data_IF_143350508671
#
_entry.id   IF_143350508671
#
_cell.length_a   1.000
_cell.length_b   1.000
_cell.length_c   1.000
_cell.angle_alpha   90.00
_cell.angle_beta   90.00
_cell.angle_gamma   90.00
#
_symmetry.space_group_name_H-M   'P 1'
#
loop_
_entity.id
_entity.type
_entity.pdbx_description
1 polymer ?
#
# COMPACT_ATOMS: atom_id res chain seq x y z
N UNK A 1 13.69 -12.26 34.14
CA UNK A 1 12.53 -11.69 35.00
C UNK A 1 11.30 -11.92 33.53
N UNK A 2 10.28 -12.52 33.72
CA UNK A 2 9.28 -12.81 33.13
C UNK A 2 8.31 -12.24 33.57
N UNK A 3 7.53 -10.58 32.52
CA UNK A 3 6.67 -10.46 33.14
C UNK A 3 5.17 -10.73 33.33
N UNK A 4 4.34 -11.03 34.22
CA UNK A 4 3.14 -11.63 34.18
C UNK A 4 2.23 -11.21 32.91
N UNK A 5 2.07 -11.95 31.94
CA UNK A 5 0.63 -11.56 30.90
C UNK A 5 -0.42 -11.16 31.57
N UNK A 6 -1.17 -10.32 31.66
CA UNK A 6 -2.75 -10.10 32.14
C UNK A 6 -3.45 -11.11 31.99
N UNK A 7 -3.76 -11.72 32.06
CA UNK A 7 -4.77 -12.95 31.70
C UNK A 7 -6.49 -12.32 31.26
N UNK A 8 -6.55 -10.96 32.11
CA UNK A 8 -7.89 -10.17 31.83
C UNK A 8 -8.07 -9.30 30.60
N UNK A 9 -7.33 -9.25 29.76
CA UNK A 9 -7.40 -8.21 28.78
C UNK A 9 -8.25 -8.87 27.70
N UNK A 10 -9.51 -8.04 27.19
CA UNK A 10 -9.87 -8.69 26.03
C UNK A 10 -9.25 -8.86 24.59
N UNK A 11 -9.85 -9.96 24.23
CA UNK A 11 -9.47 -10.42 22.91
C UNK A 11 -9.54 -9.60 22.05
N UNK A 12 -8.87 -9.49 20.54
CA UNK A 12 -9.38 -8.35 19.67
C UNK A 12 -10.70 -8.32 19.01
N UNK A 13 -11.35 -9.85 19.00
CA UNK A 13 -12.46 -9.81 18.48
C UNK A 13 -13.74 -9.38 19.72
N UNK A 14 -13.05 -9.61 21.13
CA UNK A 14 -14.11 -9.41 22.08
C UNK A 14 -13.64 -6.87 21.90
N UNK A 15 -12.91 -6.55 21.53
CA UNK A 15 -12.79 -5.32 21.38
C UNK A 15 -13.22 -5.15 19.91
N UNK A 16 -13.28 -5.64 19.17
CA UNK A 16 -13.67 -5.53 17.65
C UNK A 16 -15.36 -5.68 18.05
N UNK A 17 -15.79 -6.54 18.82
CA UNK A 17 -17.13 -6.79 19.40
C UNK A 17 -17.90 -5.34 20.15
N UNK A 18 -16.84 -5.28 21.03
CA UNK A 18 -17.38 -3.92 21.53
C UNK A 18 -17.37 -2.48 21.09
N UNK A 19 -16.66 -2.37 19.82
CA UNK A 19 -16.44 -1.01 19.54
C UNK A 19 -17.51 -1.18 17.97
N UNK A 20 -17.57 -2.30 17.50
CA UNK A 20 -18.93 -3.06 17.25
C UNK A 20 -20.49 -3.07 17.59
N UNK A 21 -20.46 -3.16 18.28
CA UNK A 21 -21.70 -3.59 19.51
C UNK A 21 -21.71 -2.06 19.84
N UNK A 22 -21.07 -1.22 20.30
CA UNK A 22 -21.63 0.47 20.74
C UNK A 22 -22.32 1.01 19.10
N UNK A 23 -21.50 0.60 18.56
CA UNK A 23 -22.06 1.66 16.98
C UNK A 23 -23.85 0.49 16.70
N UNK A 24 -23.57 -0.76 16.72
CA UNK A 24 -24.91 -1.28 16.66
C UNK A 24 -25.69 -1.14 18.04
N UNK A 25 -25.74 -0.08 19.65
CA UNK A 25 -25.79 -0.43 20.57
C UNK A 25 -26.45 1.14 20.33
N UNK A 26 -25.66 1.89 20.10
CA UNK A 26 -26.26 3.04 19.54
C UNK A 26 -27.25 3.40 18.35
N UNK A 27 -26.94 2.67 17.23
CA UNK A 27 -28.03 2.41 16.27
C UNK A 27 -27.54 1.01 15.76
N UNK A 28 -28.92 0.50 16.69
CA UNK A 28 -29.53 -1.17 16.38
C UNK A 28 -30.23 -1.74 15.04
N UNK A 29 -30.41 -0.42 14.72
CA UNK A 29 -31.04 -0.88 13.11
C UNK A 29 -30.45 -1.25 11.90
N UNK A 30 -28.43 -1.02 12.11
CA UNK A 30 -27.58 -0.89 11.27
C UNK A 30 -27.21 -2.48 10.82
N UNK A 31 -27.64 -3.48 11.97
CA UNK A 31 -27.61 -4.26 12.12
C UNK A 31 -27.30 -6.06 11.41
N UNK A 32 -27.82 -5.52 10.34
CA UNK A 32 -27.71 -5.95 8.97
C UNK A 32 -27.01 -6.02 8.03
N UNK A 33 -26.05 -4.66 8.03
CA UNK A 33 -25.03 -4.18 7.35
C UNK A 33 -23.50 -5.12 8.19
N UNK A 34 -23.61 -5.18 9.39
CA UNK A 34 -22.41 -6.16 10.22
C UNK A 34 -21.93 -7.01 9.51
N UNK A 35 -22.23 -7.79 8.63
CA UNK A 35 -21.37 -9.15 8.30
C UNK A 35 -20.63 -8.25 6.67
N UNK A 36 -21.18 -7.09 5.84
CA UNK A 36 -20.23 -6.60 5.33
C UNK A 36 -19.31 -5.52 5.97
N UNK A 37 -20.16 -4.82 7.04
CA UNK A 37 -18.53 -4.32 7.88
C UNK A 37 -17.42 -5.18 8.09
N UNK A 38 -17.77 -6.00 8.56
CA UNK A 38 -17.09 -7.06 9.34
C UNK A 38 -15.84 -7.88 8.56
N UNK A 39 -16.59 -7.39 7.17
CA UNK A 39 -15.81 -8.12 6.69
C UNK A 39 -15.82 -9.50 5.95
N UNK A 40 -16.77 -10.11 6.61
CA UNK A 40 -17.10 -11.71 6.54
C UNK A 40 -18.27 -11.95 5.59
N UNK A 41 -17.22 -13.00 4.29
CA UNK A 41 -18.07 -13.63 3.50
C UNK A 41 -19.33 -14.23 3.81
N UNK A 42 -20.85 -13.40 3.76
CA UNK A 42 -22.07 -14.33 3.93
C UNK A 42 -22.45 -14.85 2.56
N UNK A 43 -23.07 -15.98 2.78
CA UNK A 43 -24.01 -16.51 1.47
C UNK A 43 -25.49 -15.82 1.57
N UNK A 44 -25.64 -15.85 0.75
CA UNK A 44 -27.43 -15.26 0.52
C UNK A 44 -27.64 -13.53 0.54
N UNK A 45 -27.51 -13.26 -0.79
CA UNK A 45 -27.60 -12.38 -1.22
C UNK A 45 -28.53 -10.92 -1.21
N UNK A 46 -29.89 -11.32 -0.51
CA UNK A 46 -31.20 -10.93 -0.52
C UNK A 46 -31.35 -9.61 0.49
N UNK A 47 -31.27 -10.50 1.52
CA UNK A 47 -31.43 -9.14 2.73
C UNK A 47 -30.11 -7.48 2.74
N UNK A 48 -28.97 -7.82 2.07
CA UNK A 48 -27.77 -6.83 2.21
C UNK A 48 -28.39 -6.14 0.81
N UNK A 49 -28.93 -6.61 0.34
CA UNK A 49 -29.51 -5.50 -1.45
C UNK A 49 -30.62 -4.97 -1.29
N UNK A 50 -31.47 -5.49 -0.46
CA UNK A 50 -32.93 -4.81 0.14
C UNK A 50 -32.07 -3.29 0.87
N UNK A 51 -31.36 -3.45 1.57
CA UNK A 51 -30.80 -2.88 2.85
C UNK A 51 -30.36 -1.72 1.77
N UNK A 52 -29.07 -2.02 1.19
CA UNK A 52 -28.57 -1.06 0.27
C UNK A 52 -29.71 -0.51 -0.45
N UNK A 53 -30.07 -1.06 -1.40
CA UNK A 53 -31.51 -0.41 -2.25
C UNK A 53 -32.28 0.56 -1.88
N UNK A 54 -32.73 -0.17 -0.05
CA UNK A 54 -33.50 1.00 0.46
C UNK A 54 -33.09 2.14 1.17
N UNK A 55 -31.68 1.82 1.37
CA UNK A 55 -30.86 3.23 1.80
C UNK A 55 -30.38 3.97 0.47
N UNK A 56 -30.68 3.46 -0.77
CA UNK A 56 -30.02 4.69 -2.15
C UNK A 56 -31.49 5.07 -2.03
N UNK A 57 -32.86 4.40 -2.36
CA UNK A 57 -34.12 4.98 -2.55
C UNK A 57 -34.09 6.04 -1.72
N UNK A 58 -33.84 5.70 -0.25
CA UNK A 58 -34.32 7.26 0.49
C UNK A 58 -33.36 7.89 0.36
N UNK A 59 -31.76 8.06 0.18
CA UNK A 59 -31.27 9.29 -0.23
C UNK A 59 -31.62 9.86 -1.32
N UNK A 60 -32.50 8.88 -2.47
CA UNK A 60 -32.52 9.65 -3.24
C UNK A 60 -34.39 10.63 -3.28
N UNK A 61 -34.98 9.72 -2.61
CA UNK A 61 -36.08 10.48 -1.88
C UNK A 61 -36.38 11.52 -0.99
N UNK A 62 -35.30 11.64 -0.18
CA UNK A 62 -35.16 13.21 0.93
C UNK A 62 -34.23 13.98 0.21
N UNK A 63 -33.60 13.81 -1.24
CA UNK A 63 -32.72 14.51 -1.83
C UNK A 63 -33.15 15.21 -3.49
N UNK A 64 -34.35 14.18 -3.70
CA UNK A 64 -35.00 14.63 -5.03
C UNK A 64 -34.14 14.52 -6.20
N UNK A 65 -34.23 16.09 -6.93
CA UNK A 65 -33.05 15.63 -8.33
C UNK A 65 -31.66 16.31 -7.72
N UNK A 66 -31.04 16.71 -6.75
CA UNK A 66 -29.78 17.36 -6.26
C UNK A 66 -29.11 15.65 -6.19
N UNK A 67 -29.84 15.04 -5.66
CA UNK A 67 -29.33 13.46 -5.45
C UNK A 67 -28.88 12.72 -7.06
N UNK A 68 -29.75 12.64 -8.03
CA UNK A 68 -29.59 12.81 -9.18
C UNK A 68 -28.98 13.14 -9.85
N UNK A 69 -28.37 14.94 -10.02
CA UNK A 69 -27.76 15.75 -10.56
C UNK A 69 -26.44 15.14 -10.11
N UNK A 70 -25.85 14.45 -8.56
CA UNK A 70 -24.83 14.37 -7.95
C UNK A 70 -24.19 12.69 -8.27
N UNK A 71 -25.29 12.31 -8.42
CA UNK A 71 -25.18 10.52 -9.11
C UNK A 71 -24.60 10.99 -10.50
N UNK A 72 -25.37 11.52 -11.54
CA UNK A 72 -25.24 11.50 -12.71
C UNK A 72 -23.92 11.95 -13.08
N UNK A 73 -23.03 13.05 -11.90
CA UNK A 73 -21.98 13.61 -12.04
C UNK A 73 -20.68 13.11 -11.68
N UNK A 74 -21.29 12.38 -10.29
CA UNK A 74 -20.04 11.42 -9.89
C UNK A 74 -19.85 10.13 -10.03
N UNK A 75 -20.95 9.56 -10.23
CA UNK A 75 -20.70 7.89 -11.11
C UNK A 75 -20.45 7.66 -12.68
N UNK A 76 -19.35 7.27 -12.45
CA UNK A 76 -19.05 6.71 -13.75
C UNK A 76 -19.93 6.38 -14.68
N UNK A 77 -20.39 6.79 -15.94
CA UNK A 77 -21.36 6.23 -16.90
C UNK A 77 -21.40 4.39 -17.52
N UNK A 78 -20.06 3.85 -17.30
CA UNK A 78 -19.86 2.41 -17.03
C UNK A 78 -21.30 1.79 -16.27
N UNK A 79 -21.11 2.62 -14.87
CA UNK A 79 -21.51 1.96 -13.43
C UNK A 79 -22.72 2.39 -13.22
N UNK A 80 -23.64 3.41 -13.98
CA UNK A 80 -24.89 3.82 -13.70
C UNK A 80 -25.91 2.87 -14.09
N UNK A 81 -25.92 2.28 -15.40
CA UNK A 81 -26.58 1.21 -15.44
C UNK A 81 -26.88 -0.39 -14.38
N UNK A 82 -26.03 -0.88 -14.13
CA UNK A 82 -25.83 -1.15 -12.67
C UNK A 82 -25.98 -0.87 -11.22
N UNK A 83 -25.35 0.15 -11.34
CA UNK A 83 -26.20 0.89 -10.08
C UNK A 83 -27.44 1.23 -9.76
N UNK A 84 -27.77 1.93 -10.87
CA UNK A 84 -29.59 1.92 -10.92
C UNK A 84 -30.41 0.57 -11.15
N UNK A 85 -29.55 -0.69 -11.69
CA UNK A 85 -30.71 -2.20 -11.45
C UNK A 85 -30.32 -2.44 -10.27
N UNK A 86 -29.07 -1.81 -9.13
CA UNK A 86 -29.49 -2.11 -7.93
C UNK A 86 -30.27 -0.85 -6.91
N UNK A 87 -30.39 0.01 -7.69
CA UNK A 87 -31.60 1.09 -6.66
C UNK A 87 -32.92 0.68 -7.06
N UNK A 88 -33.45 0.07 -8.19
CA UNK A 88 -34.65 -0.95 -8.71
C UNK A 88 -35.61 -1.41 -7.63
N UNK A 89 -35.85 -1.27 -6.93
CA UNK A 89 -36.97 -2.23 -5.99
C UNK A 89 -37.89 -3.13 -6.93
N UNK A 90 -38.14 -4.30 -7.31
CA UNK A 90 -38.73 -5.13 -8.31
C UNK A 90 -39.97 -4.76 -8.58
N UNK A 91 -40.77 -4.99 -9.55
CA UNK A 91 -42.25 -4.52 -9.83
C UNK A 91 -42.94 -5.77 -9.59
N UNK A 92 -43.40 -6.10 -8.31
CA UNK A 92 -44.36 -6.89 -8.25
C UNK A 92 -44.21 -8.31 -8.13
N UNK A 93 -44.32 -9.29 -6.70
CA UNK A 93 -44.04 -10.12 -6.46
C UNK A 93 -45.00 -11.13 -7.06
N UNK A 94 -44.56 -12.15 -7.95
CA UNK A 94 -45.49 -13.40 -7.91
C UNK A 94 -45.88 -14.02 -6.23
N UNK A 95 -47.13 -14.15 -6.48
CA UNK A 95 -47.62 -14.93 -5.87
C UNK A 95 -47.85 -16.46 -5.85
N UNK A 96 -46.52 -16.71 -4.51
CA UNK A 96 -46.33 -18.36 -4.23
C UNK A 96 -47.57 -18.69 -3.55
N UNK A 97 -48.25 -19.94 -4.55
CA UNK A 97 -48.56 -20.65 -3.78
C UNK A 97 -48.60 -21.20 -2.16
N UNK A 98 -49.74 -21.48 -1.05
CA UNK A 98 -48.99 -21.93 0.27
C UNK A 98 -48.72 -23.46 0.16
N UNK A 99 -48.02 -23.25 0.45
CA UNK A 99 -47.08 -24.54 1.20
C UNK A 99 -46.35 -24.63 2.27
N UNK A 100 -46.89 -24.36 3.45
CA UNK A 100 -46.58 -25.03 4.90
C UNK A 100 -44.90 -24.22 5.31
N UNK A 101 -44.93 -23.35 6.00
CA UNK A 101 -43.97 -23.15 6.83
C UNK A 101 -43.03 -22.05 7.16
N UNK A 102 -43.30 -20.96 7.25
CA UNK A 102 -42.57 -20.01 8.25
C UNK A 102 -43.18 -18.66 9.36
N UNK A 103 -43.89 -18.91 9.91
CA UNK A 103 -44.45 -17.55 10.51
C UNK A 103 -43.70 -16.65 10.87
N UNK A 104 -42.74 -16.08 9.57
CA UNK A 104 -42.09 -14.89 10.36
C UNK A 104 -42.69 -13.74 10.17
N UNK A 105 -43.17 -13.31 11.68
CA UNK A 105 -43.99 -11.74 11.67
C UNK A 105 -42.64 -11.04 12.03
N UNK A 106 -42.37 -10.15 10.51
CA UNK A 106 -41.86 -8.72 10.60
C UNK A 106 -42.10 -7.92 11.89
N UNK A 107 -41.06 -7.49 13.19
CA UNK A 107 -41.39 -6.54 13.65
C UNK A 107 -41.25 -5.35 13.16
N UNK A 108 -42.32 -4.68 12.34
CA UNK A 108 -42.50 -3.84 11.99
C UNK A 108 -42.51 -2.43 12.32
N UNK A 109 -42.21 -2.50 13.91
CA UNK A 109 -42.06 -1.05 15.22
C UNK A 109 -40.71 -0.70 14.84
N UNK A 110 -39.87 -0.81 14.45
CA UNK A 110 -38.28 -0.57 14.62
C UNK A 110 -38.30 0.16 13.44
N UNK A 111 -38.77 0.27 12.47
CA UNK A 111 -38.30 0.73 11.31
C UNK A 111 -39.41 2.05 10.93
N UNK A 112 -40.40 1.86 11.12
CA UNK A 112 -41.56 2.92 11.26
C UNK A 112 -40.77 4.31 12.63
N UNK A 113 -40.07 3.85 13.64
CA UNK A 113 -39.52 4.32 14.18
C UNK A 113 -38.06 5.56 13.92
N UNK A 114 -37.66 5.20 13.09
CA UNK A 114 -36.59 5.37 12.23
C UNK A 114 -36.91 6.26 11.16
N UNK A 115 -37.73 5.92 10.45
CA UNK A 115 -38.22 6.93 9.50
C UNK A 115 -38.84 8.34 10.50
N UNK A 116 -39.81 8.12 11.38
CA UNK A 116 -40.10 9.27 11.88
C UNK A 116 -38.89 9.98 13.13
N UNK A 117 -37.98 9.77 12.89
CA UNK A 117 -36.65 10.39 13.85
C UNK A 117 -36.04 10.92 12.59
N UNK A 118 -36.30 10.79 11.57
CA UNK A 118 -35.48 11.53 10.48
C UNK A 118 -36.69 12.26 8.98
N UNK A 119 -37.86 12.24 10.29
CA UNK A 119 -39.13 12.96 9.20
C UNK A 119 -39.56 12.75 8.00
N UNK A 120 -39.10 10.72 7.78
CA UNK A 120 -40.19 10.31 6.82
C UNK A 120 -40.99 9.01 7.34
N UNK A 121 -42.01 8.93 5.94
CA UNK A 121 -42.80 7.71 6.84
C UNK A 121 -42.89 6.44 5.48
N UNK A 122 -43.39 5.24 6.25
CA UNK A 122 -43.23 4.18 5.81
C UNK A 122 -44.89 3.92 5.04
N UNK A 123 -45.25 3.24 4.00
CA UNK A 123 -46.59 2.75 3.88
C UNK A 123 -46.73 1.98 4.41
N UNK A 124 -48.31 1.53 5.23
CA UNK A 124 -48.73 0.36 6.14
C UNK A 124 -48.86 -1.18 5.70
N UNK A 125 -48.33 -1.35 4.31
CA UNK A 125 -49.13 -2.22 3.50
C UNK A 125 -47.80 -3.47 2.80
N UNK A 126 -46.81 -2.82 2.92
CA UNK A 126 -45.77 -3.44 1.75
C UNK A 126 -45.20 -4.78 2.71
N UNK A 127 -45.11 -5.86 1.73
CA UNK A 127 -44.01 -7.13 1.64
C UNK A 127 -43.10 -7.25 1.22
N UNK A 128 -42.35 -8.01 1.78
CA UNK A 128 -40.28 -8.21 1.51
C UNK A 128 -40.70 -9.18 0.33
N UNK A 129 -39.68 -8.75 -0.86
CA UNK A 129 -39.87 -9.47 -2.22
C UNK A 129 -38.17 -10.78 -2.01
N UNK A 130 -38.63 -11.45 -2.83
CA UNK A 130 -37.53 -12.60 -2.96
C UNK A 130 -36.76 -12.19 -4.40
N UNK A 131 -35.51 -12.47 -4.49
CA UNK A 131 -34.65 -12.19 -5.87
C UNK A 131 -33.79 -13.53 -5.99
N UNK A 132 -33.78 -14.36 -7.53
CA UNK A 132 -33.22 -15.34 -8.12
C UNK A 132 -31.99 -15.40 -8.78
N UNK A 133 -31.25 -14.33 -8.44
CA UNK A 133 -29.85 -13.96 -9.26
C UNK A 133 -29.01 -13.24 -8.27
N UNK A 134 -27.70 -14.52 -8.23
CA UNK A 134 -26.32 -14.38 -7.53
C UNK A 134 -25.35 -12.95 -8.77
N UNK A 135 -25.17 -12.31 -7.99
CA UNK A 135 -24.56 -11.55 -8.74
C UNK A 135 -23.34 -10.86 -7.97
N UNK A 136 -21.87 -11.60 -8.33
CA UNK A 136 -20.74 -11.35 -7.70
C UNK A 136 -20.17 -9.48 -7.01
N UNK A 137 -20.15 -10.01 -6.03
CA UNK A 137 -19.49 -8.73 -4.97
C UNK A 137 -18.20 -8.28 -6.16
N UNK A 138 -18.44 -6.99 -6.57
CA UNK A 138 -17.17 -6.22 -7.52
C UNK A 138 -16.99 -5.58 -6.61
N UNK A 139 -15.46 -5.54 -6.65
CA UNK A 139 -14.28 -4.79 -5.61
C UNK A 139 -14.79 -3.08 -6.13
N UNK A 140 -15.40 -2.67 -6.71
CA UNK A 140 -16.45 -1.17 -7.43
C UNK A 140 -17.32 -1.26 -6.05
N UNK A 141 -18.38 -2.43 -5.38
CA UNK A 141 -19.24 -2.34 -4.31
C UNK A 141 -18.54 -1.83 -3.25
N UNK A 142 -17.83 -2.45 -3.25
CA UNK A 142 -16.82 -2.15 -1.64
C UNK A 142 -16.10 -0.84 -1.34
N UNK A 143 -15.85 -0.25 -2.73
CA UNK A 143 -15.21 1.56 -2.77
C UNK A 143 -16.44 2.11 -2.85
N UNK A 144 -17.26 2.00 -2.79
CA UNK A 144 -18.48 2.91 -3.04
C UNK A 144 -19.50 2.87 -1.65
N UNK A 145 -19.22 1.58 -0.82
CA UNK A 145 -19.30 1.46 0.41
C UNK A 145 -18.52 2.31 1.30
N UNK A 146 -16.96 2.43 0.92
CA UNK A 146 -16.22 3.25 1.62
C UNK A 146 -16.11 4.13 1.65
N UNK A 147 -16.93 4.73 0.44
CA UNK A 147 -16.79 6.09 0.22
C UNK A 147 -18.09 6.81 1.19
N UNK A 148 -19.03 6.20 0.86
CA UNK A 148 -20.16 6.53 1.61
C UNK A 148 -19.85 6.44 3.16
N UNK A 149 -19.27 5.83 3.78
CA UNK A 149 -19.08 5.51 5.27
C UNK A 149 -18.19 6.15 5.83
N UNK A 150 -16.94 7.04 4.98
CA UNK A 150 -16.48 7.86 5.60
C UNK A 150 -16.87 9.21 5.00
N UNK A 151 -17.96 9.40 4.43
CA UNK A 151 -18.51 10.53 4.62
C UNK A 151 -19.74 11.05 5.84
N UNK A 152 -20.35 9.75 6.53
CA UNK A 152 -21.02 10.10 6.89
C UNK A 152 -21.17 9.23 8.33
N UNK A 153 -19.70 8.76 8.83
CA UNK A 153 -19.55 8.54 9.94
C UNK A 153 -18.07 9.78 10.36
N UNK A 154 -18.87 10.65 11.59
CA UNK A 154 -17.54 11.80 11.80
C UNK A 154 -16.41 10.85 12.75
N UNK A 155 -15.19 11.15 12.05
CA UNK A 155 -14.01 9.54 12.60
C UNK A 155 -13.09 10.47 13.74
N UNK A 156 -13.36 9.62 14.99
CA UNK A 156 -12.52 10.22 16.28
C UNK A 156 -11.65 11.22 16.02
N UNK A 157 -10.33 10.76 14.94
CA UNK A 157 -9.07 11.15 14.92
C UNK A 157 -8.98 13.03 14.08
N UNK A 158 -8.87 13.48 15.30
CA UNK A 158 -8.67 15.02 14.59
C UNK A 158 -6.87 15.16 13.91
N UNK A 159 -6.65 14.63 12.70
CA UNK A 159 -5.31 14.51 12.37
C UNK A 159 -5.92 15.60 10.62
N UNK A 160 -5.08 16.01 10.59
CA UNK A 160 -5.19 17.46 9.73
C UNK A 160 -4.24 17.29 8.74
N UNK A 161 -4.61 17.23 7.16
CA UNK A 161 -3.44 17.55 6.30
C UNK A 161 -3.24 19.28 6.39
N UNK A 162 -2.85 19.69 5.90
CA UNK A 162 -2.66 21.08 5.17
C UNK A 162 -3.98 21.29 4.40
N UNK A 163 -4.04 22.95 5.00
CA UNK A 163 -5.35 23.32 4.96
C UNK A 163 -6.60 22.31 6.02
N UNK A 164 -6.51 22.25 6.77
CA UNK A 164 -7.39 21.93 7.46
C UNK A 164 -8.51 20.45 7.27
N UNK A 165 -7.94 19.65 6.04
CA UNK A 165 -9.16 18.55 5.53
C UNK A 165 -8.33 17.81 6.47
N UNK A 166 -9.41 16.79 6.94
CA UNK A 166 -9.05 15.71 8.04
C UNK A 166 -8.45 15.03 6.76
N UNK A 167 -7.17 14.20 7.53
CA UNK A 167 -6.68 12.95 6.63
C UNK A 167 -7.09 11.82 6.46
N UNK A 168 -7.53 11.14 5.35
CA UNK A 168 -7.83 9.93 5.39
C UNK A 168 -7.71 9.00 5.85
N UNK A 169 -8.17 8.02 6.63
CA UNK A 169 -7.59 6.58 7.20
C UNK A 169 -8.47 5.37 6.99
N UNK A 170 -8.19 4.34 7.07
CA UNK A 170 -8.97 2.87 7.54
C UNK A 170 -8.97 2.41 9.01
N UNK A 171 -9.67 2.08 9.77
CA UNK A 171 -9.63 1.11 10.68
C UNK A 171 -9.23 -0.19 10.86
N UNK A 172 -8.92 -0.57 11.53
CA UNK A 172 -8.35 -1.97 11.63
C UNK A 172 -8.22 -2.62 10.23
N UNK A 173 -7.64 -1.87 9.16
CA UNK A 173 -7.12 -2.90 7.82
C UNK A 173 -6.28 -3.82 7.87
N UNK A 174 -6.32 -4.55 7.42
CA UNK A 174 -5.18 -6.21 7.72
C UNK A 174 -3.65 -5.80 7.11
N UNK A 175 -3.23 -5.95 7.32
CA UNK A 175 -1.98 -5.99 6.85
C UNK A 175 -1.24 -6.92 5.98
N UNK A 176 -0.70 -7.06 4.86
CA UNK A 176 0.17 -8.05 4.87
C UNK A 176 1.61 -7.59 3.89
N UNK A 177 2.57 -7.90 4.27
CA UNK A 177 4.02 -7.53 3.25
C UNK A 177 3.82 -8.94 1.69
N UNK A 178 4.56 -8.40 1.04
CA UNK A 178 4.58 -9.01 -0.21
C UNK A 178 4.87 -10.22 -0.55
N UNK A 179 5.81 -10.86 0.53
CA UNK A 179 6.75 -11.72 1.02
C UNK A 179 5.75 -12.98 1.93
N UNK A 180 4.55 -12.56 2.61
CA UNK A 180 3.78 -13.28 3.29
C UNK A 180 4.26 -13.37 4.28
N UNK A 181 5.33 -12.70 5.26
CA UNK A 181 6.12 -13.23 6.16
C UNK A 181 6.03 -12.37 7.35
N UNK A 182 5.19 -11.28 7.27
CA UNK A 182 4.90 -10.25 7.98
C UNK A 182 3.40 -10.07 7.81
N UNK A 183 2.32 -9.93 8.61
CA UNK A 183 0.86 -10.29 9.16
C UNK A 183 0.51 -9.05 10.02
N UNK A 184 -0.42 -8.10 9.94
CA UNK A 184 -0.83 -7.53 11.48
C UNK A 184 -2.05 -6.99 11.07
N UNK A 185 -2.49 -6.62 12.27
CA UNK A 185 -3.98 -5.50 12.20
C UNK A 185 -3.88 -4.17 12.54
N UNK A 186 -3.09 -3.50 12.23
CA UNK A 186 -3.12 -1.91 12.81
C UNK A 186 -4.46 -1.54 13.32
N UNK A 187 -4.29 -0.47 14.50
CA UNK A 187 -5.92 0.10 14.79
C UNK A 187 -6.09 1.14 13.87
N UNK A 188 -5.00 1.64 12.83
CA UNK A 188 -5.52 2.91 11.81
C UNK A 188 -4.44 3.00 11.04
N UNK A 189 -5.03 2.83 9.51
CA UNK A 189 -3.99 3.05 8.45
C UNK A 189 -4.13 4.28 8.07
N UNK A 190 -3.61 5.25 8.12
CA UNK A 190 -3.46 6.91 7.51
C UNK A 190 -3.01 6.75 5.82
N UNK A 191 -4.02 7.77 5.36
CA UNK A 191 -3.31 7.91 3.95
C UNK A 191 -2.44 9.20 3.82
N UNK A 192 -1.25 9.74 4.37
CA UNK A 192 -0.76 10.77 4.03
C UNK A 192 -1.32 11.64 2.71
N UNK A 193 -1.15 12.90 2.61
CA UNK A 193 -0.39 13.31 1.19
C UNK A 193 0.29 14.45 1.51
N UNK A 194 0.64 15.53 3.15
CA UNK A 194 1.39 16.46 3.22
C UNK A 194 2.18 16.41 4.70
N UNK A 195 3.54 16.85 4.52
CA UNK A 195 4.31 16.85 5.69
C UNK A 195 3.73 17.46 6.62
N UNK A 196 2.93 18.14 6.22
CA UNK A 196 1.94 18.78 7.83
C UNK A 196 1.03 17.69 8.87
N UNK A 197 0.35 16.86 7.47
CA UNK A 197 -0.29 16.07 8.08
C UNK A 197 0.21 14.43 8.92
N UNK A 198 1.80 14.17 8.19
CA UNK A 198 2.37 13.57 8.85
C UNK A 198 3.10 14.23 10.44
N UNK A 199 3.22 15.60 10.56
CA UNK A 199 3.12 16.25 11.78
C UNK A 199 2.07 15.43 12.51
N UNK A 200 1.16 16.61 12.46
CA UNK A 200 -0.54 16.19 12.93
C UNK A 200 -0.51 14.96 13.40
N UNK A 201 -0.27 13.58 12.62
CA UNK A 201 -0.14 12.20 12.90
C UNK A 201 0.47 11.82 14.05
N UNK A 202 1.56 12.28 13.83
CA UNK A 202 2.29 11.70 14.88
C UNK A 202 2.28 12.30 16.23
N UNK A 203 1.77 13.91 16.20
CA UNK A 203 1.54 14.19 17.43
C UNK A 203 0.24 13.83 17.78
N UNK A 204 -0.85 13.64 17.37
CA UNK A 204 -1.87 12.72 17.69
C UNK A 204 -1.46 11.37 18.40
N UNK A 205 -0.40 10.83 17.89
CA UNK A 205 -0.09 9.32 18.00
C UNK A 205 0.32 9.76 19.20
N UNK A 206 0.63 9.96 19.90
CA UNK A 206 2.23 10.82 20.88
C UNK A 206 0.84 10.88 22.13
N UNK A 207 -0.11 11.60 21.89
CA UNK A 207 -1.20 11.80 22.92
C UNK A 207 -2.39 10.98 23.12
N UNK A 208 -1.80 9.70 22.74
CA UNK A 208 -3.11 8.65 22.64
C UNK A 208 -2.59 8.41 24.44
N UNK A 209 -3.55 7.38 24.93
CA UNK A 209 -3.32 6.62 25.88
C UNK A 209 -3.44 5.15 26.30
N UNK A 210 -2.56 4.46 25.99
CA UNK A 210 -1.25 4.60 25.88
C UNK A 210 -0.56 5.01 24.46
N UNK A 211 0.04 5.68 24.26
CA UNK A 211 0.77 6.67 23.36
C UNK A 211 0.72 5.50 21.80
N UNK A 212 0.43 5.65 21.03
CA UNK A 212 1.00 5.18 19.79
C UNK A 212 2.40 4.60 18.81
N UNK A 213 2.69 3.87 18.27
CA UNK A 213 3.76 3.84 17.64
C UNK A 213 2.88 3.82 16.24
N UNK A 214 3.90 4.51 15.12
CA UNK A 214 4.02 5.19 13.98
C UNK A 214 4.76 4.30 12.81
N UNK A 215 4.66 3.88 11.66
CA UNK A 215 4.93 2.92 11.09
C UNK A 215 4.97 3.23 9.61
N UNK A 216 5.02 3.17 8.19
CA UNK A 216 5.20 3.72 7.23
C UNK A 216 5.30 2.50 6.37
N UNK A 217 4.20 2.49 5.45
CA UNK A 217 4.20 1.33 4.27
C UNK A 217 3.86 1.88 2.98
N UNK A 218 4.98 1.66 2.46
CA UNK A 218 5.07 1.83 0.56
C UNK A 218 4.60 0.60 -0.31
N UNK A 219 4.92 -0.06 -0.65
CA UNK A 219 4.56 -1.26 -1.81
C UNK A 219 4.58 -2.70 -0.79
N UNK A 220 5.07 -2.40 0.75
CA UNK A 220 4.84 -3.59 2.02
C UNK A 220 5.97 -4.89 1.15
N UNK A 221 6.47 -4.13 0.35
CA UNK A 221 7.45 -5.36 -0.33
C UNK A 221 8.47 -6.42 0.73
N UNK A 222 9.45 -5.42 1.75
CA UNK A 222 10.07 -5.99 2.96
C UNK A 222 9.90 -7.33 3.45
N UNK A 223 10.80 -8.35 3.56
CA UNK A 223 10.58 -9.93 4.21
C UNK A 223 10.17 -8.97 6.05
N UNK A 224 11.36 -8.22 6.09
CA UNK A 224 11.57 -8.04 7.96
C UNK A 224 9.81 -7.69 8.89
N UNK A 225 9.83 -7.97 10.10
CA UNK A 225 8.90 -6.76 10.91
C UNK A 225 8.37 -5.44 11.15
N UNK A 226 9.58 -4.63 10.40
CA UNK A 226 10.36 -3.32 10.51
C UNK A 226 8.60 -2.14 10.07
N UNK A 227 7.22 -2.81 9.79
CA UNK A 227 6.23 -2.11 9.97
C UNK A 227 5.45 -2.26 10.85
N UNK A 228 4.54 -1.77 11.19
CA UNK A 228 3.53 -1.80 12.25
C UNK A 228 3.16 -2.92 12.81
N UNK A 229 2.83 -2.66 14.00
CA UNK A 229 2.16 -3.83 14.99
C UNK A 229 1.06 -3.43 14.69
N UNK A 230 -0.17 -4.75 15.24
CA UNK A 230 -1.41 -5.17 15.74
C UNK A 230 -1.42 -3.62 16.71
N UNK A 231 -3.14 -3.01 16.55
CA UNK A 231 -3.32 -2.03 17.37
C UNK A 231 -2.44 -1.01 17.40
N UNK A 232 -1.44 -0.82 16.42
CA UNK A 232 -0.45 0.37 16.44
C UNK A 232 -1.04 1.19 14.99
N UNK A 233 -0.16 2.44 14.78
CA UNK A 233 -0.71 3.38 13.41
C UNK A 233 0.12 2.89 12.62
N UNK A 234 -0.67 2.29 11.46
CA UNK A 234 0.33 2.74 9.91
C UNK A 234 -0.07 3.98 9.32
N UNK A 235 0.67 4.51 8.30
CA UNK A 235 0.93 5.74 7.90
C UNK A 235 1.18 4.92 6.30
N UNK A 236 0.54 5.77 4.71
CA UNK A 236 0.52 5.28 3.72
C UNK A 236 1.14 6.42 2.77
N UNK A 237 2.14 6.71 2.29
CA UNK A 237 2.32 8.13 1.69
C UNK A 237 1.95 8.33 0.39
N UNK A 238 1.69 7.10 -0.21
CA UNK A 238 0.43 6.66 -1.49
C UNK A 238 -0.72 6.28 -1.58
N UNK A 239 -2.07 6.53 -2.49
CA UNK A 239 -3.19 5.95 -2.11
C UNK A 239 -3.34 4.01 -2.33
N UNK A 240 -4.28 3.81 -1.43
CA UNK A 240 -4.08 2.15 -0.79
C UNK A 240 -4.02 1.89 -2.06
N UNK A 241 -4.98 2.37 -3.08
CA UNK A 241 -5.49 1.74 -4.55
C UNK A 241 -4.18 0.97 -5.03
N UNK A 242 -3.15 1.41 -4.53
CA UNK A 242 -2.07 1.42 -5.59
C UNK A 242 -0.86 0.46 -4.60
N UNK A 243 -0.92 -0.01 -3.55
CA UNK A 243 0.09 0.04 -2.13
C UNK A 243 -0.79 -1.33 -2.29
N UNK A 244 -1.87 -1.83 -2.31
CA UNK A 244 -2.81 -3.40 -1.73
C UNK A 244 -2.67 -4.26 -3.21
N UNK A 245 -2.55 -3.96 -3.85
CA UNK A 245 -2.79 -5.00 -5.22
C UNK A 245 -1.30 -5.48 -5.40
N UNK A 246 -1.61 -6.79 -5.53
CA UNK A 246 -0.55 -7.83 -6.62
C UNK A 246 -0.06 -7.57 -7.79
N UNK A 247 -1.28 -6.92 -8.48
CA UNK A 247 -1.00 -6.43 -9.44
C UNK A 247 -0.28 -4.99 -9.14
N UNK A 248 0.98 -4.21 -9.06
CA UNK A 248 1.51 -3.29 -8.62
C UNK A 248 1.18 -2.43 -9.81
N UNK A 249 -0.04 -1.78 -9.63
CA UNK A 249 0.24 -0.34 -10.59
C UNK A 249 0.77 1.01 -10.36
N UNK A 250 1.93 1.34 -10.96
CA UNK A 250 2.53 2.80 -10.27
C UNK A 250 1.85 4.06 -10.80
N UNK A 251 1.47 4.57 -9.95
CA UNK A 251 1.09 5.52 -10.52
C UNK A 251 1.97 6.87 -11.01
N UNK A 252 1.38 7.66 -11.53
CA UNK A 252 2.20 8.79 -12.48
C UNK A 252 2.41 9.82 -11.35
N UNK A 253 3.74 10.64 -11.35
CA UNK A 253 3.91 11.88 -10.34
C UNK A 253 3.26 12.45 -11.04
N UNK A 254 2.19 13.57 -11.72
CA UNK A 254 1.86 13.98 -11.80
C UNK A 254 0.58 13.69 -11.24
N UNK A 255 -0.01 12.13 -11.56
CA UNK A 255 -1.68 12.09 -11.16
C UNK A 255 -1.18 12.22 -9.26
N UNK A 256 -0.30 11.64 -8.77
CA UNK A 256 -0.03 11.90 -6.63
C UNK A 256 -0.59 13.10 -6.59
N UNK A 257 0.35 14.18 -7.17
CA UNK A 257 0.85 15.64 -7.41
C UNK A 257 -0.54 16.63 -7.31
N UNK A 258 -1.73 15.63 -8.45
CA UNK A 258 -2.91 16.08 -8.34
C UNK A 258 -3.73 16.19 -7.60
N UNK A 259 -3.52 15.25 -6.60
CA UNK A 259 -4.02 15.00 -5.58
C UNK A 259 -3.93 15.78 -3.93
N UNK A 260 -2.75 16.81 -4.48
CA UNK A 260 -2.95 17.40 -3.62
C UNK A 260 -1.18 16.89 -2.34
N UNK A 261 -0.52 15.85 -3.10
CA UNK A 261 0.59 15.23 -2.38
C UNK A 261 1.82 16.25 -2.22
N UNK A 262 1.97 16.91 -1.14
CA UNK A 262 3.74 17.17 -1.06
C UNK A 262 5.18 15.92 -0.83
N UNK A 263 4.71 14.64 -0.99
CA UNK A 263 5.30 13.78 -0.60
C UNK A 263 5.54 12.87 -1.28
N UNK A 264 5.66 13.00 -2.59
CA UNK A 264 5.79 12.79 -3.50
C UNK A 264 5.91 13.78 -5.00
N UNK A 265 7.56 14.15 -5.24
CA UNK A 265 8.23 14.82 -6.29
C UNK A 265 9.20 14.61 -5.96
N UNK A 266 9.93 15.37 -7.02
CA UNK A 266 11.24 15.56 -7.68
C UNK A 266 11.76 17.05 -7.78
N UNK A 267 12.72 17.95 -7.34
CA UNK A 267 13.41 18.60 -7.61
C UNK A 267 13.95 18.98 -8.84
N UNK A 268 14.21 20.24 -9.11
CA UNK A 268 15.05 20.35 -10.05
C UNK A 268 16.26 20.09 -9.98
N UNK A 269 17.16 19.42 -10.40
CA UNK A 269 18.87 19.41 -10.21
C UNK A 269 19.37 20.04 -10.23
N UNK A 270 20.57 20.36 -8.97
CA UNK A 270 21.53 21.54 -9.01
C UNK A 270 22.74 21.00 -9.22
N UNK A 271 23.54 21.05 -10.46
CA UNK A 271 24.84 21.11 -11.01
C UNK A 271 25.68 21.19 -9.61
N UNK A 272 26.63 20.16 -9.51
CA UNK A 272 27.70 20.18 -7.92
C UNK A 272 28.81 21.56 -8.62
N UNK A 273 29.28 21.32 -9.98
CA UNK A 273 30.37 22.09 -10.43
C UNK A 273 29.41 23.17 -11.03
N UNK A 274 28.59 23.69 -11.56
CA UNK A 274 28.18 24.11 -12.23
C UNK A 274 27.44 24.07 -13.65
N UNK A 275 27.69 24.38 -15.14
CA UNK A 275 26.91 23.87 -16.13
C UNK A 275 27.60 22.54 -16.85
N UNK A 276 28.77 22.56 -17.10
CA UNK A 276 29.68 20.92 -16.83
C UNK A 276 29.49 20.04 -15.82
N UNK A 277 29.01 19.95 -14.93
CA UNK A 277 29.19 18.88 -13.53
C UNK A 277 28.81 17.80 -14.28
N UNK A 278 29.67 16.53 -14.00
CA UNK A 278 29.44 15.30 -14.35
C UNK A 278 27.88 15.18 -13.35
N UNK A 279 27.64 15.53 -12.09
CA UNK A 279 26.88 15.22 -11.31
C UNK A 279 25.59 16.32 -10.55
N UNK A 280 24.74 15.72 -10.42
CA UNK A 280 23.61 16.73 -9.38
C UNK A 280 23.50 16.36 -8.11
N UNK A 281 22.91 17.45 -7.67
CA UNK A 281 21.88 17.47 -6.13
C UNK A 281 20.60 17.44 -6.47
N UNK A 282 19.45 16.51 -6.44
CA UNK A 282 18.34 16.38 -6.82
C UNK A 282 17.80 16.08 -5.70
N UNK A 283 16.74 16.52 -5.30
CA UNK A 283 15.21 15.82 -3.29
C UNK A 283 14.57 15.33 -4.28
N UNK A 284 14.23 13.99 -3.74
CA UNK A 284 13.37 13.31 -3.77
C UNK A 284 12.58 13.05 -2.72
N UNK A 285 10.93 12.98 -3.04
CA UNK A 285 10.38 13.10 -1.88
C UNK A 285 10.49 11.60 -1.73
N UNK A 286 10.05 11.09 -0.66
CA UNK A 286 9.72 9.76 0.36
C UNK A 286 8.59 8.78 -0.32
N UNK A 287 7.94 9.32 -0.86
CA UNK A 287 6.60 8.69 -1.21
C UNK A 287 7.07 8.50 -2.88
N UNK A 288 7.92 8.94 -3.07
CA UNK A 288 8.04 8.77 -5.03
C UNK A 288 8.67 7.43 -5.40
N UNK A 289 8.39 6.74 -6.20
CA UNK A 289 8.50 5.57 -6.90
C UNK A 289 9.91 5.46 -7.45
N UNK A 290 10.62 4.73 -7.25
CA UNK A 290 11.63 4.06 -8.43
C UNK A 290 11.43 4.20 -9.69
N UNK A 291 10.06 3.47 -10.28
CA UNK A 291 9.33 4.21 -11.65
C UNK A 291 8.96 5.22 -12.17
N UNK A 292 8.10 6.26 -11.03
CA UNK A 292 8.08 7.87 -11.27
C UNK A 292 9.31 8.14 -11.62
N UNK A 293 10.90 8.01 -10.93
CA UNK A 293 11.88 8.47 -11.07
C UNK A 293 12.56 8.15 -12.17
N UNK A 294 12.29 6.88 -12.62
CA UNK A 294 12.91 6.33 -13.92
C UNK A 294 12.11 7.17 -14.82
N UNK A 295 10.75 6.95 -14.91
CA UNK A 295 10.01 8.03 -15.79
C UNK A 295 10.59 9.38 -16.25
N UNK A 296 11.07 10.41 -14.81
CA UNK A 296 11.13 11.09 -14.77
C UNK A 296 13.00 11.89 -15.22
N UNK A 297 14.23 10.49 -15.57
CA UNK A 297 15.04 10.81 -16.26
C UNK A 297 14.87 10.31 -17.48
N UNK A 298 14.25 9.59 -17.96
CA UNK A 298 13.97 9.57 -18.74
C UNK A 298 13.04 10.43 -20.04
N UNK A 299 12.49 11.08 -19.50
CA UNK A 299 11.69 12.54 -19.98
C UNK A 299 13.04 13.63 -20.14
N UNK A 300 13.69 13.98 -19.13
CA UNK A 300 14.70 14.96 -18.77
C UNK A 300 16.20 14.24 -19.80
N UNK A 301 16.31 12.99 -19.66
CA UNK A 301 17.42 12.82 -20.36
C UNK A 301 18.92 13.00 -20.15
N UNK A 302 18.88 13.61 -18.64
CA UNK A 302 20.46 14.35 -18.41
C UNK A 302 21.02 13.89 -17.27
N UNK A 303 20.01 13.06 -16.15
CA UNK A 303 20.57 12.84 -15.14
C UNK A 303 19.50 11.26 -14.62
N UNK A 304 20.53 10.45 -13.86
CA UNK A 304 20.13 9.32 -13.10
C UNK A 304 20.93 8.93 -11.85
N UNK A 305 20.20 8.03 -11.75
CA UNK A 305 21.01 7.19 -9.94
C UNK A 305 22.54 6.57 -11.23
N UNK A 306 23.74 6.48 -9.97
CA UNK A 306 24.53 5.76 -10.64
C UNK A 306 24.20 4.00 -10.92
N UNK A 307 23.48 3.82 -9.53
CA UNK A 307 23.19 2.46 -10.05
C UNK A 307 21.57 2.65 -9.02
N UNK A 308 20.51 1.80 -9.33
CA UNK A 308 18.91 1.49 -8.71
C UNK A 308 19.06 0.03 -8.00
N UNK A 309 17.91 -0.08 -7.58
CA UNK A 309 17.29 -1.19 -6.90
C UNK A 309 16.52 -1.83 -8.08
N UNK A 310 16.50 -2.99 -7.85
CA UNK A 310 15.68 -3.77 -8.93
C UNK A 310 14.62 -3.94 -9.18
N UNK A 311 13.51 -3.36 -8.03
CA UNK A 311 12.12 -3.17 -7.76
C UNK A 311 11.79 -1.81 -8.10
N UNK A 312 10.96 -1.58 -9.25
CA UNK A 312 10.55 -0.06 -9.50
C UNK A 312 9.40 0.28 -8.49
N UNK A 313 8.77 -0.47 -8.07
CA UNK A 313 7.62 0.37 -7.52
C UNK A 313 7.75 0.59 -6.00
N UNK A 314 8.91 0.27 -5.14
CA UNK A 314 9.43 0.64 -3.71
C UNK A 314 9.55 2.31 -4.59
N UNK A 315 9.29 2.93 -2.93
CA UNK A 315 9.18 4.33 -2.95
C UNK A 315 10.97 4.77 -1.98
N UNK A 316 11.22 5.76 -2.40
CA UNK A 316 12.77 6.32 -2.11
C UNK A 316 12.46 6.30 -0.90
N UNK A 317 11.73 6.80 0.35
CA UNK A 317 11.68 6.24 1.93
C UNK A 317 12.16 4.82 2.08
N UNK A 318 11.22 3.97 1.13
CA UNK A 318 11.66 2.30 1.65
C UNK A 318 12.74 2.24 1.24
N UNK A 319 13.10 2.65 0.12
CA UNK A 319 14.91 1.88 -0.09
C UNK A 319 15.82 2.69 0.10
N UNK A 320 15.68 3.98 0.91
CA UNK A 320 17.00 4.32 1.47
C UNK A 320 16.77 3.80 3.37
N UNK A 321 15.97 3.62 3.23
CA UNK A 321 16.01 3.65 5.54
C UNK A 321 16.53 1.94 5.47
N UNK A 322 16.03 0.71 4.45
CA UNK A 322 16.98 -0.55 4.50
C UNK A 322 18.42 -0.63 3.92
N UNK A 323 19.03 0.50 3.42
CA UNK A 323 20.13 0.44 3.00
C UNK A 323 20.48 -0.45 1.52
N UNK A 324 19.32 0.04 0.59
CA UNK A 324 18.73 -0.74 -0.50
C UNK A 324 20.43 -0.51 -1.46
N UNK A 325 20.28 -1.77 -2.34
CA UNK A 325 22.14 -1.36 -3.22
C UNK A 325 21.76 -1.65 -4.70
N UNK A 326 22.32 -1.88 -5.58
CA UNK A 326 22.43 -1.98 -6.90
C UNK A 326 23.31 -3.65 -6.72
N UNK A 327 24.02 -3.96 -8.26
CA UNK A 327 24.78 -5.09 -7.89
C UNK A 327 25.81 -5.31 -8.56
N UNK A 328 26.59 -3.83 -9.16
CA UNK A 328 27.79 -3.37 -9.30
C UNK A 328 28.75 -3.65 -8.74
N UNK A 329 30.15 -3.76 -8.73
CA UNK A 329 31.32 -3.52 -7.70
C UNK A 329 31.32 -2.28 -6.95
N UNK A 330 31.52 -1.76 -7.80
CA UNK A 330 31.49 -0.21 -7.61
C UNK A 330 30.07 0.39 -6.99
N UNK A 331 29.10 -0.10 -6.86
CA UNK A 331 27.41 0.61 -5.89
C UNK A 331 27.97 0.22 -4.94
N UNK A 332 27.47 1.38 -4.82
CA UNK A 332 27.74 1.94 -3.07
C UNK A 332 25.78 1.27 -2.63
N UNK A 333 25.43 1.95 -1.57
CA UNK A 333 23.49 2.03 -1.04
C UNK A 333 23.09 3.39 -1.35
N UNK A 334 21.97 3.21 -1.49
CA UNK A 334 21.09 4.22 -2.02
C UNK A 334 21.22 5.48 -0.35
N UNK A 335 21.79 4.96 0.29
CA UNK A 335 21.89 5.55 1.43
C UNK A 335 23.29 6.52 1.46
N UNK A 336 24.63 5.97 1.16
CA UNK A 336 25.76 6.39 0.46
C UNK A 336 25.97 7.19 -0.08
N UNK A 337 24.65 8.20 -1.20
CA UNK A 337 24.35 8.86 -2.29
C UNK A 337 23.87 10.35 -1.48
N UNK A 338 23.11 9.59 -0.01
CA UNK A 338 22.45 10.74 0.37
C UNK A 338 23.21 11.77 0.71
N UNK A 339 23.17 12.98 0.49
CA UNK A 339 23.68 14.57 0.58
C UNK A 339 22.75 15.30 2.41
N UNK A 340 21.49 14.90 1.41
CA UNK A 340 20.59 15.85 2.99
C UNK A 340 19.72 14.41 3.31
N UNK A 341 19.34 14.50 4.57
CA UNK A 341 17.99 13.49 4.98
C UNK A 341 16.86 14.38 6.16
N UNK A 342 15.53 14.39 5.38
CA UNK A 342 14.47 15.14 5.76
C UNK A 342 13.61 14.14 6.19
N UNK A 343 13.52 14.26 7.21
CA UNK A 343 12.32 13.55 8.43
C UNK A 343 11.26 14.37 9.37
N UNK A 344 10.47 13.22 9.77
CA UNK A 344 9.17 13.98 10.84
C UNK A 344 10.18 12.95 12.31
N UNK A 345 10.18 13.97 12.94
CA UNK A 345 10.97 13.32 14.64
C UNK A 345 9.60 12.37 15.57
N UNK A 346 9.96 11.84 16.20
CA UNK A 346 9.22 11.27 17.29
C UNK A 346 8.12 12.86 18.06
N UNK A 347 8.60 14.10 17.75
CA UNK A 347 7.59 14.47 18.11
C UNK A 347 6.96 15.48 17.73
N UNK A 348 7.02 15.21 16.00
CA UNK A 348 6.07 15.92 15.14
C UNK A 348 7.01 16.80 14.35
N UNK A 349 7.66 17.14 14.78
CA UNK A 349 9.22 18.11 13.98
C UNK A 349 9.90 17.82 13.31
N UNK A 350 9.69 18.54 11.99
CA UNK A 350 10.84 18.23 10.48
C UNK A 350 11.87 18.77 11.19
N UNK A 351 12.95 17.90 10.49
CA UNK A 351 14.33 17.96 10.50
C UNK A 351 14.74 17.45 9.53
N UNK A 352 16.43 17.94 9.53
CA UNK A 352 17.14 17.79 8.18
C UNK A 352 18.68 17.20 8.55
N UNK A 353 19.25 16.93 7.95
CA UNK A 353 20.59 16.53 8.51
C UNK A 353 21.19 16.62 7.22
N UNK A 354 21.95 17.15 7.17
CA UNK A 354 23.35 17.61 6.20
C UNK A 354 24.78 17.15 6.85
N UNK A 355 24.84 16.85 8.20
CA UNK A 355 26.29 17.00 8.43
C UNK A 355 26.22 14.85 8.19
N UNK A 356 28.07 14.49 7.83
CA UNK A 356 28.33 13.97 7.34
C UNK A 356 28.29 12.64 8.12
N UNK A 357 28.79 12.50 9.52
CA UNK A 357 28.66 11.65 10.71
C UNK A 357 26.97 11.62 11.07
N UNK A 358 26.52 12.37 10.77
CA UNK A 358 24.87 12.34 11.70
C UNK A 358 24.14 11.28 10.05
N UNK A 359 24.71 11.75 8.68
CA UNK A 359 24.55 11.19 7.73
C UNK A 359 24.62 9.78 7.62
N UNK A 360 25.46 9.06 8.22
CA UNK A 360 26.51 7.91 8.37
C UNK A 360 25.79 7.18 9.50
N UNK A 361 25.07 7.70 10.24
CA UNK A 361 24.07 7.28 11.60
C UNK A 361 22.76 7.03 11.27
N UNK A 362 22.08 7.27 10.66
CA UNK A 362 20.96 7.58 9.38
C UNK A 362 20.70 6.97 8.93
N UNK A 363 22.12 6.53 8.32
CA UNK A 363 21.55 5.34 7.14
C UNK A 363 21.31 4.18 7.49
N UNK A 364 20.76 3.62 7.24
CA UNK A 364 20.18 2.32 7.47
C UNK A 364 19.11 2.37 8.98
N UNK A 365 18.64 3.61 8.96
CA UNK A 365 17.77 3.89 9.89
C UNK A 365 16.46 2.59 10.34
N UNK A 366 16.37 1.65 9.25
CA UNK A 366 14.88 1.11 9.44
C UNK A 366 14.02 1.76 9.97
N UNK A 367 13.30 2.88 9.66
CA UNK A 367 12.18 3.97 10.15
C UNK A 367 12.52 4.45 11.70
N UNK A 368 13.33 3.75 12.28
CA UNK A 368 13.44 4.15 13.68
C UNK A 368 14.11 5.63 13.95
N UNK A 369 14.36 6.78 13.29
CA UNK A 369 15.01 8.00 13.43
C UNK A 369 13.69 8.74 12.97
N UNK A 370 12.53 8.33 12.81
CA UNK A 370 11.38 9.13 12.12
C UNK A 370 10.92 8.95 11.04
N UNK A 371 9.80 9.56 10.25
CA UNK A 371 8.87 9.54 9.25
C UNK A 371 10.02 10.34 8.24
N UNK A 372 10.99 9.54 7.51
CA UNK A 372 11.30 9.80 5.88
C UNK A 372 10.73 10.39 5.14
N UNK A 373 10.80 11.60 4.99
CA UNK A 373 9.56 13.05 3.82
C UNK A 373 10.56 12.69 2.79
N UNK A 374 11.73 13.50 2.86
CA UNK A 374 12.51 13.27 1.46
C UNK A 374 14.30 13.04 1.38
N UNK A 375 14.65 12.70 0.85
CA UNK A 375 16.07 12.80 0.17
C UNK A 375 16.87 13.77 -0.64
N UNK A 376 18.01 14.36 -0.27
CA UNK A 376 18.55 14.58 -1.26
C UNK A 376 19.93 13.96 -1.98
N UNK A 377 19.62 13.50 -2.95
CA UNK A 377 20.80 12.41 -3.84
C UNK A 377 21.54 13.13 -4.63
N UNK A 378 23.18 12.68 -4.90
CA UNK A 378 24.09 12.84 -6.10
C UNK A 378 23.14 12.47 -6.92
N UNK A 379 23.08 12.66 -7.98
CA UNK A 379 23.13 11.99 -9.83
C UNK A 379 24.07 12.17 -10.05
N UNK A 380 24.25 11.07 -10.99
CA UNK A 380 25.17 11.19 -12.67
C UNK A 380 24.77 11.53 -13.77
N UNK A 381 25.37 12.15 -14.45
CA UNK A 381 24.85 12.38 -16.11
C UNK A 381 24.54 11.15 -16.59
N UNK A 382 23.42 11.21 -17.06
CA UNK A 382 22.55 10.40 -17.84
C UNK A 382 23.89 9.80 -18.84
N UNK A 383 23.68 7.89 -18.68
CA UNK A 383 24.30 7.53 -19.41
C UNK A 383 23.45 6.13 -20.17
N UNK A 384 23.73 5.26 -20.96
CA UNK A 384 23.26 3.86 -20.99
C UNK A 384 24.23 2.64 -21.10
N UNK A 385 23.44 2.20 -20.20
CA UNK A 385 23.92 0.17 -20.71
C UNK A 385 22.90 -0.68 -20.93
N UNK A 386 24.25 -1.02 -21.46
CA UNK A 386 23.55 -2.68 -22.51
C UNK A 386 23.73 -3.93 -21.60
N UNK A 387 22.80 -4.26 -21.48
CA UNK A 387 22.25 -5.13 -20.93
C UNK A 387 22.85 -6.61 -21.72
N UNK A 388 23.65 -7.56 -21.90
CA UNK A 388 24.11 -8.60 -22.30
C UNK A 388 23.24 -10.15 -21.76
N UNK A 389 22.06 -10.10 -21.41
CA UNK A 389 22.04 -11.58 -20.39
C UNK A 389 22.22 -13.02 -21.49
N UNK A 390 23.24 -13.66 -20.93
CA UNK A 390 23.45 -15.05 -21.24
C UNK A 390 23.34 -16.34 -20.27
N UNK A 391 22.63 -17.28 -20.94
CA UNK A 391 22.61 -18.49 -20.26
C UNK A 391 23.97 -19.71 -20.44
N UNK A 392 24.54 -19.85 -19.84
CA UNK A 392 25.95 -20.88 -19.44
C UNK A 392 25.94 -21.84 -18.19
N UNK A 393 26.31 -22.97 -18.73
CA UNK A 393 26.99 -23.89 -17.40
C UNK A 393 27.18 -23.32 -16.37
N UNK A 394 26.83 -23.73 -15.41
CA UNK A 394 27.05 -23.13 -13.59
C UNK A 394 28.76 -23.38 -13.93
N UNK A 395 29.52 -24.23 -14.01
CA UNK A 395 30.81 -24.05 -13.68
C UNK A 395 31.99 -23.08 -14.42
N UNK A 396 31.18 -22.73 -15.90
CA UNK A 396 31.64 -21.66 -16.60
C UNK A 396 30.85 -20.17 -16.11
N UNK A 397 29.80 -20.68 -15.55
CA UNK A 397 29.12 -18.99 -14.86
C UNK A 397 29.65 -18.31 -13.76
N UNK A 398 29.90 -18.98 -12.93
CA UNK A 398 30.44 -19.09 -11.47
C UNK A 398 31.60 -19.80 -11.39
N UNK A 399 33.10 -20.13 -11.87
CA UNK A 399 34.03 -21.30 -11.60
C UNK A 399 34.52 -21.51 -10.35
N UNK A 400 34.78 -22.50 -9.88
CA UNK A 400 34.92 -22.13 -8.12
C UNK A 400 36.70 -21.90 -7.99
N UNK A 401 36.52 -21.58 -6.99
CA UNK A 401 38.48 -21.12 -6.79
C UNK A 401 39.61 -22.58 -7.22
N UNK A 402 40.64 -22.42 -7.36
CA UNK A 402 41.14 -23.90 -7.40
C UNK A 402 41.25 -24.79 -6.15
N UNK A 403 41.41 -26.01 -5.49
CA UNK A 403 40.92 -26.98 -4.89
C UNK A 403 39.63 -26.41 -3.66
N UNK A 404 38.83 -25.59 -4.24
CA UNK A 404 37.50 -25.74 -3.42
C UNK A 404 36.81 -27.14 -3.43
N UNK A 405 36.16 -27.45 -2.54
CA UNK A 405 35.13 -28.55 -2.33
C UNK A 405 34.07 -28.37 -3.15
N UNK A 406 33.47 -29.03 -4.28
CA UNK A 406 32.15 -28.85 -4.43
C UNK A 406 31.46 -30.16 -4.79
N UNK A 407 30.20 -29.73 -4.55
CA UNK A 407 29.61 -31.04 -4.72
C UNK A 407 29.89 -31.86 -6.03
N UNK A 408 29.09 -33.19 -5.81
CA UNK A 408 29.94 -34.08 -6.87
C UNK A 408 29.56 -33.72 -8.32
N UNK A 409 27.80 -33.65 -8.27
CA UNK A 409 27.30 -33.03 -9.61
C UNK A 409 28.32 -31.54 -10.43
N UNK A 410 28.28 -31.04 -9.72
CA UNK A 410 29.21 -29.89 -9.79
C UNK A 410 30.31 -30.50 -10.81
N UNK A 411 31.10 -31.03 -9.68
CA UNK A 411 32.79 -31.73 -10.30
C UNK A 411 32.48 -32.80 -11.17
N UNK A 412 31.05 -33.35 -11.30
CA UNK A 412 31.15 -34.05 -12.65
C UNK A 412 30.78 -33.09 -14.23
N UNK A 413 30.73 -32.16 -14.02
CA UNK A 413 29.61 -30.99 -14.85
C UNK A 413 31.32 -30.59 -15.43
N UNK A 414 32.31 -29.89 -14.05
CA UNK A 414 34.01 -29.48 -14.44
C UNK A 414 34.59 -30.30 -15.31
N UNK A 415 34.25 -31.78 -14.84
CA UNK A 415 35.28 -33.28 -15.79
C UNK A 415 34.71 -33.19 -17.11
N UNK A 416 33.66 -32.21 -17.81
CA UNK A 416 33.66 -32.32 -18.78
C UNK A 416 34.03 -31.11 -19.58
N UNK A 417 34.90 -30.21 -19.07
CA UNK A 417 35.58 -29.21 -19.50
C UNK A 417 36.98 -29.06 -19.91
N UNK A 418 37.76 -28.45 -20.69
CA UNK A 418 38.90 -28.33 -20.38
C UNK A 418 39.27 -27.87 -19.26
N UNK A 419 40.85 -27.63 -19.10
CA UNK A 419 41.41 -27.12 -17.71
C UNK A 419 41.68 -25.55 -18.57
N UNK A 420 41.63 -25.44 -19.71
CA UNK A 420 41.61 -24.27 -20.47
C UNK A 420 40.58 -23.49 -20.53
N UNK A 421 39.22 -24.02 -20.93
CA UNK A 421 38.24 -23.78 -20.59
C UNK A 421 37.16 -23.44 -19.17
N UNK A 422 38.01 -23.88 -18.10
CA UNK A 422 37.77 -23.44 -16.82
C UNK A 422 38.98 -22.02 -16.44
N UNK A 423 40.03 -22.11 -16.93
CA UNK A 423 40.61 -20.57 -16.37
C UNK A 423 39.89 -19.74 -17.30
N UNK A 424 39.67 -19.77 -18.36
CA UNK A 424 39.12 -18.76 -19.22
C UNK A 424 37.59 -18.26 -18.64
N UNK A 425 36.85 -19.22 -18.31
CA UNK A 425 35.63 -19.07 -17.42
C UNK A 425 36.25 -18.20 -16.09
N UNK A 426 37.69 -18.40 -15.10
CA UNK A 426 37.51 -17.46 -14.40
C UNK A 426 38.02 -16.01 -14.41
N UNK A 427 38.76 -16.17 -15.55
CA UNK A 427 39.36 -14.79 -15.71
C UNK A 427 38.33 -14.18 -16.48
N UNK A 428 37.24 -14.73 -16.99
CA UNK A 428 36.06 -13.68 -17.68
C UNK A 428 35.23 -13.78 -16.24
N UNK A 429 35.06 -14.10 -15.79
CA UNK A 429 33.92 -13.95 -14.24
C UNK A 429 34.72 -13.04 -13.19
N UNK A 430 36.34 -13.02 -13.11
CA UNK A 430 36.99 -11.86 -12.46
C UNK A 430 36.92 -10.18 -13.79
N UNK A 431 37.12 -10.89 -14.51
CA UNK A 431 36.70 -9.39 -15.63
C UNK A 431 35.43 -8.74 -15.51
N UNK A 432 34.21 -9.61 -15.39
CA UNK A 432 32.90 -9.01 -15.57
C UNK A 432 32.77 -8.37 -14.00
N UNK A 433 33.30 -8.94 -13.06
CA UNK A 433 33.54 -8.48 -11.92
C UNK A 433 34.47 -6.88 -11.62
N UNK A 434 35.26 -6.81 -12.52
CA UNK A 434 35.58 -5.76 -12.15
C UNK A 434 35.80 -4.42 -13.23
N UNK A 435 34.94 -4.88 -14.28
CA UNK A 435 34.96 -4.02 -15.58
C UNK A 435 33.12 -3.68 -15.53
N UNK A 436 32.56 -4.43 -15.30
CA UNK A 436 31.22 -4.26 -16.00
C UNK A 436 30.60 -3.35 -14.29
N UNK A 437 29.36 -2.55 -15.10
CA UNK A 437 28.31 -1.72 -14.08
C UNK A 437 27.50 -2.46 -13.71
N UNK A 438 26.53 -3.83 -13.73
CA UNK A 438 26.05 -4.50 -13.31
C UNK A 438 25.90 -5.73 -13.07
N UNK A 439 25.75 -7.14 -12.68
CA UNK A 439 26.11 -7.76 -12.29
C UNK A 439 25.06 -8.80 -11.44
N UNK A 440 25.03 -9.81 -11.99
CA UNK A 440 23.80 -10.58 -11.44
C UNK A 440 24.11 -12.17 -12.01
N UNK A 441 23.74 -13.69 -11.23
CA UNK A 441 23.82 -14.72 -11.18
C UNK A 441 22.62 -15.07 -11.17
N UNK A 442 21.74 -15.06 -11.50
CA UNK A 442 20.66 -16.35 -11.39
C UNK A 442 20.87 -17.95 -11.62
N UNK A 443 20.98 -18.84 -10.82
CA UNK A 443 21.29 -19.78 -10.64
C UNK A 443 20.19 -20.35 -9.96
N UNK A 444 18.81 -21.36 -10.69
CA UNK A 444 17.53 -21.81 -10.30
C UNK A 444 17.74 -23.13 -9.71
N UNK A 445 17.07 -23.67 -9.12
CA UNK A 445 16.78 -25.28 -8.06
C UNK A 445 16.83 -26.17 -9.34
N UNK A 446 17.94 -27.04 -9.19
CA UNK A 446 17.96 -28.61 -10.39
C UNK A 446 18.35 -27.96 -11.63
N UNK A 447 18.91 -26.96 -11.94
CA UNK A 447 19.32 -26.35 -13.31
C UNK A 447 20.79 -26.44 -13.13
N UNK A 448 21.48 -26.74 -14.25
CA UNK A 448 22.92 -27.02 -14.83
C UNK A 448 23.47 -25.72 -15.50
N UNK A 449 22.93 -24.83 -15.61
CA UNK A 449 22.71 -23.70 -16.32
C UNK A 449 22.64 -22.27 -15.07
N UNK A 450 23.19 -21.28 -15.50
CA UNK A 450 23.19 -19.82 -15.03
C UNK A 450 22.64 -19.21 -15.20
N UNK A 451 21.67 -17.54 -15.55
CA UNK A 451 21.03 -16.79 -16.15
C UNK A 451 22.03 -15.60 -15.00
N UNK A 452 23.00 -15.07 -16.28
CA UNK A 452 24.37 -14.02 -15.75
C UNK A 452 23.69 -12.77 -16.90
N UNK A 453 23.18 -11.81 -16.32
CA UNK A 453 23.18 -10.42 -16.70
C UNK A 453 24.60 -9.69 -16.14
N UNK A 454 24.79 -8.66 -17.29
CA UNK A 454 26.02 -7.93 -17.06
C UNK A 454 25.74 -6.96 -18.18
#
# INVERSE_FOLDING_TARGET
MENPIDENSPTIQEQISEEVQSVFKDCPELAPLRPIIEGVAVGRDGEERFAFASLLQSLRDSQGSKFDERFEREVPNNLRPTLEQYGRMPKTPKVAQPGAGDDSKFETGIFTDFLDTVGLRWPDDAKVPTFEDELPLSSIFTKIAHELLSKAIDFPHNVFERGGQKMKYVPSLPFENWGLTVNNTPASTFIARTEEGLRSLVKWAGEQKPNKKVRVAGYRHTWTDFFSNDNEVLVMLLPLEYLVSLSATSPSLQAIQALGSDLVGISDPIPVDGSKSKHALCTVKAGTTNEMFRTWCLQKRRWCLPFNVIMVEITFGGSNGPICHGSGLKSTTLSDIVEEFYYIDPNGESKCIKDRNQLRAASGCFGLLGICTAVTLRLDAMTMAVMNPVRQPLSLAIPPPPGFDVPLDIRRQMETFTPQQLKDAEDEFIKRCKTHDYLEWFWFPLTDNVWVNT
#
